data_IF_795031060572
#
_entry.id   IF_795031060572
#
_cell.length_a   1.000
_cell.length_b   1.000
_cell.length_c   1.000
_cell.angle_alpha   90.00
_cell.angle_beta   90.00
_cell.angle_gamma   90.00
#
_symmetry.space_group_name_H-M   'P 1'
#
loop_
_entity.id
_entity.type
_entity.pdbx_description
1 polymer ?
#
# COMPACT_ATOMS: atom_id res chain seq x y z
N UNK A 1 0.35 -31.60 -6.86
CA UNK A 1 -0.45 -31.12 -6.00
C UNK A 1 0.31 -29.98 -4.76
N UNK A 2 0.40 -28.55 -4.74
CA UNK A 2 0.66 -27.82 -3.72
C UNK A 2 0.25 -27.38 -2.62
N UNK A 3 -0.10 -28.44 -1.41
CA UNK A 3 -0.43 -27.32 -0.12
C UNK A 3 -0.50 -26.22 -0.09
N UNK A 4 -1.23 -25.09 -0.26
CA UNK A 4 -1.34 -23.69 -0.30
C UNK A 4 -2.09 -23.73 1.31
N UNK A 5 -2.32 -24.76 1.67
CA UNK A 5 -3.00 -24.50 3.51
C UNK A 5 -2.14 -24.06 4.53
N UNK A 6 -1.14 -23.79 4.29
CA UNK A 6 -0.74 -22.86 5.88
C UNK A 6 0.64 -21.61 5.60
N UNK A 7 0.54 -21.19 4.18
CA UNK A 7 0.99 -20.01 4.13
C UNK A 7 0.04 -18.79 4.07
N UNK A 8 0.72 -17.90 5.28
CA UNK A 8 -0.27 -17.04 5.38
C UNK A 8 -0.90 -15.82 3.98
N UNK A 9 -1.46 -15.18 3.75
CA UNK A 9 -2.14 -14.47 2.94
C UNK A 9 -1.27 -13.60 2.24
N UNK A 10 -0.21 -13.12 3.42
CA UNK A 10 0.66 -12.03 3.38
C UNK A 10 1.72 -11.76 4.07
N UNK A 11 3.01 -11.10 3.93
CA UNK A 11 4.26 -11.57 4.61
C UNK A 11 3.33 -10.62 5.23
N UNK A 12 4.76 -9.92 6.77
CA UNK A 12 4.16 -9.18 7.76
C UNK A 12 4.37 -7.80 6.87
N UNK A 13 5.22 -7.60 5.76
CA UNK A 13 5.64 -5.81 5.21
C UNK A 13 4.21 -5.89 4.71
N UNK A 14 3.64 -6.44 4.23
CA UNK A 14 2.18 -6.57 3.23
C UNK A 14 0.73 -6.33 4.68
N UNK A 15 1.36 -6.98 5.36
CA UNK A 15 0.01 -6.91 6.68
C UNK A 15 0.35 -5.04 7.52
N UNK A 16 1.52 -4.80 7.74
CA UNK A 16 1.49 -3.42 7.93
C UNK A 16 1.62 -2.46 6.92
N UNK A 17 1.22 -2.89 5.57
CA UNK A 17 1.06 -2.17 4.74
C UNK A 17 -0.71 -1.57 4.55
N UNK A 18 -1.29 -2.99 4.85
CA UNK A 18 -2.55 -2.96 4.90
C UNK A 18 -3.64 -2.45 5.83
N UNK A 19 -2.38 -2.43 7.10
CA UNK A 19 -3.18 -1.63 8.25
C UNK A 19 -2.88 -0.28 8.05
N UNK A 20 -1.71 0.21 7.55
CA UNK A 20 -1.74 1.71 7.20
C UNK A 20 -2.72 2.32 6.40
N UNK A 21 -3.02 1.12 4.99
CA UNK A 21 -4.13 1.69 4.25
C UNK A 21 -5.79 1.59 4.84
N UNK A 22 -5.64 0.66 5.74
CA UNK A 22 -6.92 0.61 6.30
C UNK A 22 -7.39 2.07 7.42
N UNK A 23 -6.24 2.26 8.02
CA UNK A 23 -6.07 3.37 8.50
C UNK A 23 -6.55 5.08 7.76
N UNK A 24 -6.06 5.06 6.98
CA UNK A 24 -6.14 6.23 5.39
C UNK A 24 -8.02 6.19 5.12
N UNK A 25 -8.38 4.82 4.90
CA UNK A 25 -9.46 4.71 4.41
C UNK A 25 -10.95 4.88 5.93
N UNK A 26 -10.14 4.90 6.76
CA UNK A 26 -11.44 5.16 8.37
C UNK A 26 -11.31 6.64 8.43
N UNK A 27 -10.18 7.42 7.90
CA UNK A 27 -10.47 8.84 7.67
C UNK A 27 -11.44 9.42 6.58
N UNK A 28 -11.06 8.83 5.19
CA UNK A 28 -11.72 8.96 4.19
C UNK A 28 -13.35 8.45 4.34
N UNK A 29 -13.64 7.16 4.96
CA UNK A 29 -15.06 6.80 5.49
C UNK A 29 -15.89 8.15 6.45
N UNK A 30 -14.91 8.36 7.48
CA UNK A 30 -15.15 9.44 8.55
C UNK A 30 -15.36 11.15 7.70
N UNK A 31 -15.02 11.29 6.74
CA UNK A 31 -15.65 12.43 5.59
C UNK A 31 -14.21 13.68 6.78
N UNK A 32 -13.35 13.45 7.24
CA UNK A 32 -12.37 13.92 7.70
C UNK A 32 -10.88 14.11 6.98
N UNK A 33 -9.99 15.37 6.95
CA UNK A 33 -8.99 15.21 6.42
C UNK A 33 -8.07 14.20 6.98
N UNK A 34 -7.26 13.58 5.54
CA UNK A 34 -6.14 12.43 5.92
C UNK A 34 -4.68 13.12 6.32
N UNK A 35 -4.45 12.73 7.57
CA UNK A 35 -2.91 13.15 8.00
C UNK A 35 -2.05 13.26 7.16
N UNK A 36 -0.90 14.26 6.71
CA UNK A 36 0.03 14.28 5.17
C UNK A 36 0.89 13.17 5.72
N UNK A 37 1.23 12.66 7.33
CA UNK A 37 2.16 11.55 7.68
C UNK A 37 1.54 10.23 7.31
N UNK A 38 0.30 9.60 6.67
CA UNK A 38 -0.23 8.74 6.24
C UNK A 38 -0.37 9.04 4.20
N UNK A 39 0.06 9.70 4.06
CA UNK A 39 0.08 10.10 2.64
C UNK A 39 0.99 10.12 1.87
N UNK A 40 2.38 10.83 2.53
CA UNK A 40 3.69 10.75 2.58
C UNK A 40 4.11 9.19 1.80
N UNK A 41 4.27 8.53 2.73
CA UNK A 41 4.72 7.23 2.14
C UNK A 41 4.26 6.24 0.76
N UNK A 42 2.77 7.02 0.47
CA UNK A 42 1.80 6.66 -0.58
C UNK A 42 2.15 7.48 -1.87
N UNK A 43 2.48 8.53 -1.69
CA UNK A 43 3.17 9.51 -2.78
C UNK A 43 4.80 9.04 -3.10
N UNK A 44 5.32 8.61 -1.91
CA UNK A 44 6.58 8.36 -2.85
C UNK A 44 6.79 6.81 -3.54
N UNK A 45 5.98 5.97 -3.36
CA UNK A 45 5.70 4.72 -3.62
C UNK A 45 4.90 5.01 -4.82
N UNK A 46 4.19 5.87 -5.33
CA UNK A 46 3.29 6.21 -6.04
C UNK A 46 4.41 6.94 -7.65
N UNK A 47 5.46 7.42 -7.06
CA UNK A 47 6.27 8.27 -7.82
C UNK A 47 7.15 7.09 -8.35
N UNK A 48 7.75 6.19 -7.63
CA UNK A 48 8.55 5.42 -7.89
C UNK A 48 8.35 4.54 -8.80
N UNK A 49 6.41 3.69 -8.47
CA UNK A 49 5.89 3.44 -9.81
C UNK A 49 5.86 4.20 -10.75
N UNK A 50 5.54 5.43 -11.29
CA UNK A 50 5.15 6.23 -12.20
C UNK A 50 6.64 6.19 -12.87
N UNK A 51 7.51 6.53 -11.97
CA UNK A 51 8.66 6.45 -12.60
C UNK A 51 9.32 5.24 -13.74
N UNK A 52 9.13 3.73 -12.70
CA UNK A 52 9.25 2.64 -13.29
C UNK A 52 8.84 2.64 -14.74
N UNK A 53 7.41 3.14 -14.71
CA UNK A 53 6.02 2.66 -15.86
C UNK A 53 6.73 3.64 -16.98
N UNK A 54 6.89 4.62 -16.74
CA UNK A 54 8.06 5.93 -17.81
C UNK A 54 9.11 5.71 -17.64
N UNK A 55 10.00 5.07 -17.26
CA UNK A 55 11.00 4.46 -18.12
C UNK A 55 10.78 3.20 -18.53
N UNK A 56 10.71 3.59 -20.11
CA UNK A 56 10.34 2.51 -21.20
C UNK A 56 11.66 1.64 -20.71
N UNK A 57 11.92 -0.09 -20.65
CA UNK A 57 13.19 -0.41 -21.15
C UNK A 57 13.02 -0.03 -22.46
N UNK A 58 14.22 0.36 -23.27
CA UNK A 58 14.70 0.11 -24.68
C UNK A 58 15.50 -1.22 -24.98
#
# INVERSE_FOLDING_TARGET
MINTRNRPPFTASQWQELEHQALIFKYMVAGVPVPPDLVLPLRRSFDSISASLLHQPT
#
